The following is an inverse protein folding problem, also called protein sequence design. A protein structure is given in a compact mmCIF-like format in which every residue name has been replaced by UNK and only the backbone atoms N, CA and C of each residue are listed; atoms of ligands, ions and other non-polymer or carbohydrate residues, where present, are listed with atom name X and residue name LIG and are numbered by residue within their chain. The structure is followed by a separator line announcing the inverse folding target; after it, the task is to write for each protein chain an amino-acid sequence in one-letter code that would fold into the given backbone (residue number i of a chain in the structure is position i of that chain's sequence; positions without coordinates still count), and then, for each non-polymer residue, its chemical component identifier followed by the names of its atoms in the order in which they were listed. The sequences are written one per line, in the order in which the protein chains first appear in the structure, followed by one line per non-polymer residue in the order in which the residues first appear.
data_IF_942238994775
#
_entry.id   IF_942238994775
#
_cell.length_a   1.000
_cell.length_b   1.000
_cell.length_c   1.000
_cell.angle_alpha   90.00
_cell.angle_beta   90.00
_cell.angle_gamma   90.00
#
_symmetry.space_group_name_H-M   'P 1'
#
loop_
_entity.id
_entity.type
_entity.pdbx_description
1 polymer ?
#
# COMPACT_ATOMS: atom_id res chain seq x y z
N UNK A 1 -81.64 -18.04 5.09
CA UNK A 1 -81.92 -16.53 5.27
C UNK A 1 -81.79 -15.78 6.83
N UNK A 2 -82.15 -17.02 8.14
CA UNK A 2 -81.46 -16.61 9.18
C UNK A 2 -79.83 -16.00 9.54
N UNK A 3 -78.94 -16.82 9.48
CA UNK A 3 -77.97 -16.45 9.19
C UNK A 3 -77.25 -15.27 8.64
N UNK A 4 -77.98 -14.95 7.60
CA UNK A 4 -77.33 -13.65 7.11
C UNK A 4 -77.92 -12.27 7.66
N UNK A 5 -78.97 -12.38 7.97
CA UNK A 5 -79.62 -11.56 9.09
C UNK A 5 -79.33 -11.60 9.83
N UNK A 6 -78.99 -12.37 11.38
CA UNK A 6 -78.53 -12.32 12.21
C UNK A 6 -76.48 -11.91 12.05
N UNK A 7 -75.91 -11.62 10.89
CA UNK A 7 -74.79 -11.35 10.80
C UNK A 7 -74.71 -10.34 10.44
N UNK A 8 -76.00 -9.99 9.90
CA UNK A 8 -76.13 -8.26 9.92
C UNK A 8 -77.12 -7.39 10.84
N UNK A 9 -76.99 -7.73 11.89
CA UNK A 9 -77.79 -7.13 13.21
C UNK A 9 -79.30 -6.39 12.94
N UNK A 10 -80.01 -6.70 12.13
CA UNK A 10 -81.18 -6.13 11.48
C UNK A 10 -82.37 -6.78 13.03
N UNK A 11 -82.49 -5.66 13.06
CA UNK A 11 -83.73 -5.23 14.31
C UNK A 11 -85.20 -6.41 13.38
N UNK A 12 -85.20 -8.05 14.51
CA UNK A 12 -86.58 -8.59 13.65
C UNK A 12 -87.39 -8.31 14.22
N UNK A 13 -87.88 -6.90 14.20
CA UNK A 13 -89.36 -6.73 15.32
C UNK A 13 -90.81 -6.01 13.47
N UNK A 14 -89.61 -6.14 12.52
CA UNK A 14 -90.42 -5.57 11.14
C UNK A 14 -90.49 -6.91 10.04
N UNK A 15 -91.09 -7.59 10.77
CA UNK A 15 -91.42 -8.61 9.51
C UNK A 15 -92.15 -9.09 8.62
N UNK A 16 -92.45 -7.84 8.39
CA UNK A 16 -93.50 -7.55 6.60
C UNK A 16 -92.42 -7.27 5.56
N UNK A 17 -91.23 -6.74 6.28
CA UNK A 17 -89.78 -7.18 4.71
C UNK A 17 -89.42 -8.62 4.41
N UNK A 18 -89.59 -9.53 5.13
CA UNK A 18 -89.30 -10.85 4.83
C UNK A 18 -90.04 -11.65 4.38
N UNK A 19 -91.35 -10.83 3.82
CA UNK A 19 -92.63 -11.55 2.78
C UNK A 19 -92.49 -10.41 1.54
N UNK A 20 -91.61 -9.84 1.08
CA UNK A 20 -91.58 -9.04 0.06
C UNK A 20 -90.85 -9.40 -1.11
N UNK A 21 -91.27 -10.07 -1.86
CA UNK A 21 -90.53 -10.90 -3.29
C UNK A 21 -89.42 -10.23 -3.70
N UNK A 22 -89.78 -8.76 -3.74
CA UNK A 22 -88.25 -7.77 -3.93
C UNK A 22 -87.19 -7.73 -3.29
N UNK A 23 -87.42 -8.05 -1.84
CA UNK A 23 -86.92 -7.60 -1.11
C UNK A 23 -86.12 -8.83 -1.01
N UNK A 24 -86.85 -10.69 -0.96
CA UNK A 24 -86.11 -11.65 -1.03
C UNK A 24 -84.88 -11.68 -2.30
N UNK A 25 -85.71 -11.04 -3.73
CA UNK A 25 -84.18 -11.06 -4.73
C UNK A 25 -83.46 -9.87 -4.24
N UNK A 26 -83.36 -8.78 -4.08
CA UNK A 26 -82.73 -8.25 -3.55
C UNK A 26 -80.99 -8.97 -2.67
N UNK A 27 -82.02 -9.43 -1.22
CA UNK A 27 -81.00 -10.41 -0.22
C UNK A 27 -80.30 -11.44 -0.90
N UNK A 28 -80.67 -11.98 -2.04
CA UNK A 28 -80.23 -13.13 -2.43
C UNK A 28 -79.24 -12.42 -3.74
N UNK A 29 -79.50 -11.03 -4.07
CA UNK A 29 -77.87 -10.87 -5.14
C UNK A 29 -77.81 -10.32 -4.34
N UNK A 30 -77.73 -9.81 -3.01
CA UNK A 30 -76.44 -9.19 -2.20
C UNK A 30 -75.82 -10.78 -1.58
N UNK A 31 -76.17 -11.35 -1.33
CA UNK A 31 -75.61 -13.41 -1.06
C UNK A 31 -74.80 -13.85 -2.12
N UNK A 32 -75.08 -13.66 -3.50
CA UNK A 32 -74.67 -13.84 -4.49
C UNK A 32 -73.33 -13.43 -5.13
N UNK A 33 -73.57 -11.50 -4.80
CA UNK A 33 -72.70 -11.05 -5.65
C UNK A 33 -71.27 -10.16 -4.42
N UNK A 34 -71.77 -10.28 -3.51
CA UNK A 34 -70.83 -9.87 -2.58
C UNK A 34 -70.59 -10.05 -1.77
N UNK A 35 -69.18 -10.18 -1.61
CA UNK A 35 -68.05 -11.47 -0.88
C UNK A 35 -67.28 -10.32 0.14
N UNK A 36 -66.30 -10.90 1.08
CA UNK A 36 -65.37 -10.08 2.27
C UNK A 36 -64.57 -9.38 1.19
N UNK A 37 -63.86 -9.69 -0.06
CA UNK A 37 -63.24 -9.12 -0.91
C UNK A 37 -63.82 -8.17 -1.74
N UNK A 38 -65.26 -7.90 -1.70
CA UNK A 38 -65.22 -6.89 -2.87
C UNK A 38 -66.26 -5.47 -1.15
N UNK A 39 -66.18 -5.78 -0.03
CA UNK A 39 -66.95 -5.09 0.69
C UNK A 39 -64.95 -4.25 1.23
N UNK A 40 -65.22 -3.08 1.14
CA UNK A 40 -63.82 -2.34 1.74
C UNK A 40 -64.16 -2.34 3.30
N UNK A 41 -63.04 -2.86 3.87
CA UNK A 41 -63.10 -2.64 5.28
C UNK A 41 -63.21 -1.27 5.62
N UNK A 42 -63.22 -0.61 6.91
CA UNK A 42 -63.24 0.88 7.35
C UNK A 42 -61.78 1.12 7.50
N UNK A 43 -60.51 0.36 7.86
CA UNK A 43 -59.47 0.46 7.24
C UNK A 43 -59.01 0.59 6.14
N UNK A 44 -59.18 0.20 4.75
CA UNK A 44 -59.44 0.33 3.44
C UNK A 44 -59.35 1.71 3.33
N UNK A 45 -61.01 2.26 3.57
CA UNK A 45 -61.14 3.57 3.60
C UNK A 45 -60.43 4.58 3.63
N UNK A 46 -60.24 4.37 5.41
CA UNK A 46 -59.08 5.43 6.03
C UNK A 46 -58.13 5.41 5.46
N UNK A 47 -57.30 4.35 4.73
CA UNK A 47 -56.11 4.64 4.33
C UNK A 47 -56.28 5.07 2.51
N UNK A 48 -57.35 4.85 1.89
CA UNK A 48 -57.50 5.78 1.11
C UNK A 48 -57.69 6.80 0.62
N UNK A 49 -58.37 7.70 1.86
CA UNK A 49 -58.27 8.94 2.18
C UNK A 49 -57.27 9.69 2.53
N UNK A 50 -56.32 8.94 3.77
CA UNK A 50 -55.08 9.24 4.23
C UNK A 50 -54.46 9.52 2.59
N UNK A 51 -54.09 8.81 1.74
CA UNK A 51 -53.03 8.32 0.48
C UNK A 51 -53.69 9.71 -0.09
N UNK A 52 -55.43 10.18 -0.53
CA UNK A 52 -55.96 11.16 -1.22
C UNK A 52 -55.26 12.73 -0.78
N UNK A 53 -55.25 12.56 0.70
CA UNK A 53 -54.74 13.97 1.32
C UNK A 53 -53.44 14.12 1.41
N UNK A 54 -52.97 13.46 1.44
CA UNK A 54 -51.33 12.87 0.94
C UNK A 54 -51.10 14.04 -0.62
N UNK A 55 -51.79 13.71 -1.42
CA UNK A 55 -51.46 13.30 -2.58
C UNK A 55 -50.78 12.25 -3.31
N UNK A 56 -50.74 11.18 -2.33
CA UNK A 56 -50.01 9.63 -2.88
C UNK A 56 -50.75 9.33 -3.50
N UNK A 57 -52.20 8.91 -3.45
CA UNK A 57 -53.32 8.27 -3.76
C UNK A 57 -52.83 8.08 -5.73
N UNK A 58 -52.64 6.90 -6.27
CA UNK A 58 -52.65 6.90 -7.40
C UNK A 58 -54.02 6.49 -8.25
N UNK A 59 -54.64 7.05 -9.20
CA UNK A 59 -55.81 6.80 -9.40
C UNK A 59 -55.61 5.75 -10.89
N UNK A 60 -55.97 4.65 -10.82
CA UNK A 60 -56.18 3.19 -11.84
C UNK A 60 -54.98 4.02 -13.15
N UNK A 61 -54.48 2.50 -13.62
CA UNK A 61 -53.80 1.87 -14.30
C UNK A 61 -53.34 3.25 -15.77
N UNK A 62 -54.16 3.68 -16.20
CA UNK A 62 -53.77 4.88 -17.10
C UNK A 62 -52.69 6.21 -16.78
N UNK A 63 -53.57 6.91 -16.03
CA UNK A 63 -52.37 7.80 -15.22
C UNK A 63 -51.36 7.84 -14.70
N UNK A 64 -51.06 6.11 -13.88
CA UNK A 64 -49.72 5.49 -14.04
C UNK A 64 -48.77 5.59 -14.88
N UNK A 65 -49.47 4.69 -15.87
CA UNK A 65 -48.76 4.83 -17.20
C UNK A 65 -47.86 5.80 -18.01
N UNK A 66 -48.85 6.70 -18.01
CA UNK A 66 -48.42 8.65 -18.22
C UNK A 66 -47.84 8.83 -17.20
N UNK A 67 -47.69 8.62 -16.15
CA UNK A 67 -46.75 9.28 -14.77
C UNK A 67 -45.52 8.03 -15.45
N UNK A 68 -45.41 7.29 -15.51
CA UNK A 68 -43.96 6.04 -15.38
C UNK A 68 -43.63 7.11 -16.87
N UNK A 69 -44.06 6.98 -18.05
CA UNK A 69 -43.74 7.36 -19.46
C UNK A 69 -42.85 8.62 -18.92
N UNK A 70 -43.35 9.54 -18.38
CA UNK A 70 -43.10 11.25 -18.44
C UNK A 70 -41.54 10.75 -17.19
N UNK A 71 -41.70 9.78 -16.35
CA UNK A 71 -40.25 9.33 -16.02
C UNK A 71 -39.01 8.79 -16.35
N UNK A 72 -39.45 7.85 -17.00
CA UNK A 72 -38.93 7.41 -18.09
C UNK A 72 -37.96 7.88 -18.81
N UNK A 73 -38.94 9.29 -19.36
CA UNK A 73 -38.13 10.11 -20.62
C UNK A 73 -37.70 10.87 -20.17
N UNK A 74 -37.97 11.87 -18.93
CA UNK A 74 -37.00 12.47 -17.80
C UNK A 74 -35.54 11.63 -17.98
N UNK A 75 -35.79 10.47 -17.15
CA UNK A 75 -34.37 9.90 -16.90
C UNK A 75 -34.08 8.69 -17.55
N UNK A 76 -34.19 8.51 -18.88
CA UNK A 76 -33.84 7.08 -19.55
C UNK A 76 -32.68 6.54 -19.22
N UNK A 77 -31.74 7.10 -18.41
CA UNK A 77 -30.64 6.36 -18.12
C UNK A 77 -30.56 5.83 -16.66
N UNK A 78 -31.29 6.30 -16.11
CA UNK A 78 -31.97 5.08 -15.17
C UNK A 78 -32.35 3.44 -14.76
N UNK A 79 -33.27 3.22 -16.37
CA UNK A 79 -33.92 2.24 -16.86
C UNK A 79 -33.15 1.24 -17.89
N UNK A 80 -32.26 2.01 -18.44
CA UNK A 80 -30.86 1.31 -19.25
C UNK A 80 -30.12 0.28 -18.76
N UNK A 81 -29.76 0.60 -17.07
CA UNK A 81 -28.92 -0.03 -16.50
C UNK A 81 -29.87 -1.88 -16.57
N UNK A 82 -28.86 -2.93 -16.86
CA UNK A 82 -29.41 -3.77 -16.33
C UNK A 82 -29.10 -4.17 -15.20
N UNK A 83 -29.93 -5.89 -14.36
CA UNK A 83 -29.32 -5.98 -13.23
C UNK A 83 -27.83 -6.83 -13.86
N UNK A 84 -27.47 -7.76 -14.78
CA UNK A 84 -26.08 -7.92 -15.22
C UNK A 84 -25.22 -6.97 -15.07
N UNK A 85 -25.57 -5.68 -15.59
CA UNK A 85 -24.42 -4.44 -15.56
C UNK A 85 -24.07 -4.30 -13.86
N UNK A 86 -24.88 -3.88 -13.17
CA UNK A 86 -25.07 -3.63 -12.02
C UNK A 86 -23.96 -5.02 -11.05
N UNK A 87 -24.23 -5.92 -11.50
CA UNK A 87 -23.54 -7.44 -11.18
C UNK A 87 -21.98 -6.85 -11.55
N UNK A 88 -22.07 -6.81 -12.97
CA UNK A 88 -20.59 -6.56 -13.19
C UNK A 88 -19.88 -5.47 -12.82
N UNK A 89 -20.42 -4.33 -12.44
CA UNK A 89 -20.23 -3.07 -11.33
C UNK A 89 -19.45 -3.68 -10.13
N UNK A 90 -20.39 -4.14 -9.74
CA UNK A 90 -19.82 -4.68 -8.18
C UNK A 90 -18.97 -5.74 -8.52
N UNK A 91 -18.74 -6.63 -9.04
CA UNK A 91 -17.28 -7.53 -9.38
C UNK A 91 -16.02 -6.74 -9.42
N UNK A 92 -16.32 -5.54 -10.86
CA UNK A 92 -15.08 -5.02 -10.61
C UNK A 92 -14.94 -3.99 -10.10
N UNK A 93 -15.48 -3.54 -9.05
CA UNK A 93 -15.00 -2.60 -7.83
C UNK A 93 -14.65 -3.51 -6.65
N UNK A 94 -15.04 -4.99 -6.70
CA UNK A 94 -14.37 -5.82 -5.62
C UNK A 94 -13.42 -5.92 -6.46
N UNK A 95 -12.83 -6.01 -7.50
CA UNK A 95 -11.57 -6.44 -7.71
C UNK A 95 -10.67 -5.28 -7.75
N UNK A 96 -11.01 -4.62 -8.04
CA UNK A 96 -10.41 -2.91 -7.94
C UNK A 96 -10.11 -2.44 -6.42
N UNK A 97 -10.68 -2.61 -5.44
CA UNK A 97 -10.31 -3.26 -3.81
C UNK A 97 -9.52 -3.80 -3.80
N UNK A 98 -9.68 -5.12 -4.08
CA UNK A 98 -8.39 -6.09 -4.04
C UNK A 98 -7.07 -5.64 -4.44
N UNK A 99 -7.28 -5.22 -5.68
CA UNK A 99 -6.13 -4.74 -6.20
C UNK A 99 -5.30 -3.48 -5.64
N UNK A 100 -6.44 -2.44 -4.99
CA UNK A 100 -5.34 -1.59 -4.12
C UNK A 100 -5.09 -2.25 -2.81
N UNK A 101 -6.18 -2.96 -2.26
CA UNK A 101 -4.92 -3.36 -1.01
C UNK A 101 -3.41 -4.49 -1.36
N UNK A 102 -3.25 -5.38 -2.46
CA UNK A 102 -1.95 -5.16 -2.99
C UNK A 102 -1.14 -4.69 -3.12
N UNK A 103 -1.47 -3.61 -3.80
CA UNK A 103 -0.71 -2.02 -3.95
C UNK A 103 0.19 -1.56 -2.63
N UNK A 104 -0.93 -1.52 -1.73
CA UNK A 104 -0.47 -0.91 -0.61
C UNK A 104 0.40 -2.09 0.22
N UNK A 105 0.32 -3.34 0.13
CA UNK A 105 1.23 -4.25 0.45
C UNK A 105 2.62 -4.13 -0.07
N UNK A 106 2.10 -3.94 -1.55
CA UNK A 106 3.81 -3.73 -2.32
C UNK A 106 4.56 -2.16 -1.90
N UNK A 107 3.83 -1.68 -1.90
CA UNK A 107 4.62 0.06 -1.26
C UNK A 107 5.44 -0.26 0.45
N UNK A 108 4.40 -0.71 1.28
CA UNK A 108 5.10 -1.16 2.36
C UNK A 108 6.43 -1.88 2.10
N UNK A 109 6.37 -2.67 1.35
CA UNK A 109 7.54 -3.95 1.00
C UNK A 109 8.25 -3.10 0.47
N UNK A 110 8.04 -2.34 -0.35
CA UNK A 110 8.99 -1.05 -1.30
C UNK A 110 10.06 -0.32 -0.32
N UNK A 111 8.76 0.35 0.39
CA UNK A 111 9.50 1.10 2.13
C UNK A 111 10.28 0.51 3.05
N UNK A 112 10.09 -0.99 3.38
CA UNK A 112 11.25 -1.45 4.41
C UNK A 112 12.36 -1.87 3.76
N UNK A 113 12.11 -2.66 2.07
CA UNK A 113 13.96 -2.59 1.56
C UNK A 113 14.33 -1.38 1.32
N UNK A 114 13.87 -0.22 1.19
CA UNK A 114 14.50 1.31 1.25
C UNK A 114 15.48 1.24 2.39
N UNK A 115 14.24 1.45 3.37
CA UNK A 115 15.02 1.41 4.95
C UNK A 115 16.21 1.17 5.04
N UNK A 116 16.36 -0.54 5.05
CA UNK A 116 16.99 -1.89 4.89
C UNK A 116 18.35 -1.29 3.83
N UNK A 117 17.99 -0.63 2.84
CA UNK A 117 19.15 -0.43 2.04
C UNK A 117 19.64 0.86 2.35
N UNK A 118 18.86 1.73 2.74
CA UNK A 118 19.43 2.78 3.54
C UNK A 118 20.51 2.84 4.36
N UNK A 119 20.10 1.58 5.78
CA UNK A 119 20.80 1.36 7.32
C UNK A 119 22.37 0.10 6.43
N UNK A 120 22.00 -0.28 5.15
CA UNK A 120 23.28 -0.62 5.00
C UNK A 120 24.27 -0.05 4.42
N UNK A 121 23.54 1.16 3.69
CA UNK A 121 24.64 1.96 2.33
C UNK A 121 25.36 2.53 4.15
N UNK A 122 24.74 3.22 4.74
CA UNK A 122 25.62 3.84 6.42
C UNK A 122 26.36 3.12 6.82
N UNK A 123 25.99 1.66 6.90
CA UNK A 123 26.94 0.87 7.59
C UNK A 123 28.34 0.96 7.32
N UNK A 124 28.40 0.30 5.30
CA UNK A 124 29.22 0.25 4.60
C UNK A 124 30.37 1.81 4.21
N UNK A 125 29.26 2.79 4.62
CA UNK A 125 30.30 4.37 4.68
C UNK A 125 30.92 4.28 6.01
N UNK A 126 30.52 4.01 7.10
CA UNK A 126 31.33 3.97 8.82
C UNK A 126 32.61 2.97 8.13
N UNK A 127 32.39 1.93 7.56
CA UNK A 127 33.43 1.11 7.59
C UNK A 127 34.77 1.50 6.28
N UNK A 128 34.25 1.95 5.85
CA UNK A 128 34.59 2.69 4.77
C UNK A 128 35.67 3.33 5.45
N UNK A 129 35.08 4.38 6.44
CA UNK A 129 35.80 5.33 7.14
C UNK A 129 37.08 5.15 7.93
N UNK A 130 36.43 3.89 8.73
CA UNK A 130 37.14 3.22 9.41
C UNK A 130 38.18 2.33 9.08
N UNK A 131 38.26 2.19 7.66
CA UNK A 131 39.24 1.27 7.15
C UNK A 131 40.35 2.46 6.54
N UNK A 132 39.72 3.50 5.97
CA UNK A 132 40.77 4.59 5.50
C UNK A 132 41.84 4.77 6.81
N UNK A 133 40.80 5.02 7.92
CA UNK A 133 41.41 5.56 8.44
C UNK A 133 43.00 4.81 9.45
N UNK A 134 42.27 3.40 9.50
CA UNK A 134 43.67 2.02 9.67
C UNK A 134 44.14 2.29 8.81
N UNK A 135 44.03 2.31 7.17
CA UNK A 135 44.87 2.52 6.40
C UNK A 135 45.76 3.38 6.50
N UNK A 136 45.71 4.55 6.90
CA UNK A 136 46.36 5.57 7.07
C UNK A 136 47.43 5.45 8.37
N UNK A 137 47.12 5.16 9.55
CA UNK A 137 47.90 4.37 10.53
C UNK A 137 48.97 3.43 10.22
N UNK A 138 48.80 2.48 9.52
CA UNK A 138 49.83 1.07 8.54
C UNK A 138 50.54 2.06 7.82
N UNK A 139 50.23 3.28 7.31
CA UNK A 139 51.10 3.99 6.05
C UNK A 139 52.26 5.01 7.04
N UNK A 140 51.40 5.45 7.87
CA UNK A 140 52.11 6.31 9.16
C UNK A 140 53.16 5.12 9.77
N UNK A 141 52.72 4.14 10.35
CA UNK A 141 53.68 3.09 10.64
C UNK A 141 54.82 2.70 10.07
N UNK A 142 54.65 1.91 8.27
CA UNK A 142 55.22 2.24 7.66
C UNK A 142 56.62 2.67 6.86
N UNK A 143 56.33 3.97 6.96
CA UNK A 143 57.06 5.35 7.06
C UNK A 143 58.11 5.38 7.95
N UNK A 144 57.23 5.32 9.53
CA UNK A 144 58.47 5.29 10.13
C UNK A 144 59.44 4.17 10.35
N UNK A 145 58.97 3.16 10.02
CA UNK A 145 60.07 2.02 10.34
C UNK A 145 60.98 2.18 9.12
N UNK A 146 60.47 2.28 7.62
CA UNK A 146 61.44 2.56 7.11
C UNK A 146 62.45 3.92 7.27
N UNK A 147 62.13 4.79 7.69
CA UNK A 147 63.13 5.62 8.50
C UNK A 147 63.90 4.89 9.34
N UNK A 148 63.39 4.44 9.88
CA UNK A 148 64.63 3.80 11.24
C UNK A 148 65.59 3.16 10.29
N UNK A 149 65.19 1.97 9.43
CA UNK A 149 65.20 1.05 8.82
C UNK A 149 66.85 1.70 7.97
N UNK A 150 66.35 3.00 7.10
CA UNK A 150 67.39 3.80 6.50
C UNK A 150 68.51 4.26 7.64
N UNK A 151 67.97 4.95 8.94
CA UNK A 151 68.88 5.23 9.87
C UNK A 151 69.93 4.13 10.14
N UNK A 152 69.68 3.00 10.45
CA UNK A 152 70.12 2.21 11.01
C UNK A 152 71.31 1.40 9.61
N UNK A 153 70.63 1.38 8.48
CA UNK A 153 71.73 1.30 7.73
C UNK A 153 72.73 2.22 7.00
N UNK A 154 72.30 3.53 7.41
CA UNK A 154 73.13 4.28 7.51
C UNK A 154 74.32 4.19 8.92
N UNK A 155 74.07 3.97 9.74
CA UNK A 155 75.04 3.65 10.98
C UNK A 155 75.46 2.25 10.77
N UNK A 156 75.00 1.37 10.42
CA UNK A 156 76.43 0.39 9.97
C UNK A 156 76.46 -0.16 8.62
N UNK A 157 77.03 1.15 7.39
CA UNK A 157 77.94 1.69 7.01
C UNK A 157 78.92 2.52 7.82
N UNK A 158 79.89 1.75 8.35
CA UNK A 158 81.14 1.54 8.95
C UNK A 158 81.76 3.33 8.38
N UNK A 159 82.54 3.91 9.04
CA UNK A 159 83.30 5.08 8.33
C UNK A 159 83.54 4.53 7.01
N UNK A 160 83.64 5.46 5.77
CA UNK A 160 84.17 5.49 4.64
C UNK A 160 85.31 4.72 4.74
N UNK A 161 85.61 3.68 3.94
CA UNK A 161 87.05 2.56 4.33
C UNK A 161 88.26 3.45 4.43
N UNK A 162 88.07 4.57 3.87
CA UNK A 162 89.03 5.83 3.28
C UNK A 162 89.00 6.36 5.10
N UNK A 163 88.77 6.27 6.00
CA UNK A 163 88.51 7.00 7.39
C UNK A 163 88.87 5.83 8.29
N UNK A 164 88.76 4.72 7.98
CA UNK A 164 89.50 3.71 8.94
C UNK A 164 90.89 3.23 8.09
N UNK A 165 91.31 3.14 7.06
CA UNK A 165 92.35 3.44 6.18
C UNK A 165 92.97 4.65 6.42
N UNK A 166 92.73 5.69 6.82
CA UNK A 166 93.24 6.68 6.98
C UNK A 166 93.79 7.01 8.37
N UNK A 167 93.12 5.94 9.58
CA UNK A 167 93.53 5.77 10.75
C UNK A 167 94.48 5.13 10.68
N UNK A 168 94.00 4.13 10.49
CA UNK A 168 95.61 2.93 10.03
C UNK A 168 96.42 3.24 9.73
N UNK A 169 96.64 4.25 8.48
CA UNK A 169 98.16 4.82 7.69
C UNK A 169 98.38 6.04 9.22
N UNK A 170 97.81 6.49 9.40
CA UNK A 170 98.51 7.63 10.40
C UNK A 170 99.03 7.30 11.93
N UNK A 171 98.26 6.01 12.30
CA UNK A 171 98.25 5.57 13.38
C UNK A 171 99.48 4.95 14.03
N UNK A 172 100.05 3.87 13.47
CA UNK A 172 101.20 2.90 13.00
C UNK A 172 102.10 1.74 12.59
N UNK A 173 102.55 2.34 11.54
CA UNK A 173 103.84 2.02 11.05
C UNK A 173 104.41 2.33 9.62
N UNK A 174 104.20 3.63 9.24
CA UNK A 174 104.84 4.25 8.25
C UNK A 174 106.38 3.76 8.65
N UNK A 175 107.11 3.55 9.38
CA UNK A 175 108.34 3.40 9.94
C UNK A 175 108.55 1.89 9.64
N UNK A 176 108.14 1.04 9.56
CA UNK A 176 108.36 -0.58 9.72
C UNK A 176 108.64 -0.95 8.14
N UNK A 177 107.23 -0.91 7.31
CA UNK A 177 107.13 -0.58 5.73
C UNK A 177 108.59 0.16 4.94
N UNK A 178 109.00 1.36 5.44
CA UNK A 178 110.19 1.74 4.58
C UNK A 178 111.46 1.22 4.83
N UNK A 179 111.28 0.29 5.44
CA UNK A 179 112.51 -0.60 6.41
C UNK A 179 112.81 -1.67 5.43
N UNK A 180 111.35 -2.37 5.14
CA UNK A 180 111.63 -3.75 4.31
C UNK A 180 111.54 -3.41 2.58
N UNK A 181 110.83 -2.33 2.56
CA UNK A 181 110.52 -2.29 0.45
C UNK A 181 111.69 -1.05 -0.05
N UNK A 182 112.66 -0.44 0.92
CA UNK A 182 113.65 0.61 0.34
C UNK A 182 114.84 0.09 -0.13
N UNK A 183 114.33 1.33 -1.65
CA UNK A 183 115.23 0.57 -2.73
C UNK A 183 115.04 -0.24 -4.00
N UNK A 184 114.45 -0.61 -4.36
CA UNK A 184 113.96 -0.62 -5.87
C UNK A 184 112.41 0.25 -6.59
N UNK A 185 112.44 1.08 -6.90
CA UNK A 185 111.64 1.51 -7.48
C UNK A 185 112.10 2.67 -8.24
N UNK A 186 113.70 2.78 -9.01
CA UNK A 186 113.73 3.75 -10.28
C UNK A 186 112.59 3.15 -11.50
N UNK A 187 112.46 4.66 -12.41
CA UNK A 187 112.06 5.19 -13.46
C UNK A 187 110.55 4.38 -13.65
N UNK A 188 110.06 5.26 -15.21
CA UNK A 188 110.06 6.58 -15.81
C UNK A 188 109.06 7.12 -15.73
N UNK A 189 108.90 8.91 -15.32
CA UNK A 189 108.00 9.69 -16.49
C UNK A 189 106.82 8.99 -17.17
N UNK A 190 105.69 10.14 -17.04
CA UNK A 190 104.39 10.32 -17.46
C UNK A 190 105.00 10.60 -19.14
N UNK A 191 104.43 10.05 -20.27
CA UNK A 191 103.74 10.73 -21.47
C UNK A 191 102.35 9.94 -21.36
#
# INVERSE_FOLDING_TARGET
MGDIVNKLNFDTSNQWIFYDERFHKFFDFFANNITDSNILTETEILEQEELLRRNQYVETNEKFSECLQKFVSKYPALVTGTEDDIISLRQSTATMEKLLHVYDELINDMRNILSNCQSKVKWLEELQSENFRKSTEVAKIFAKVQITCNRCFHFTRSPPMSDVIARLVNGSRLTEFKKLYGDSLHHPDYK
#
